data_IF_640422729405
#
_entry.id   IF_640422729405
#
_cell.length_a   1.000
_cell.length_b   1.000
_cell.length_c   1.000
_cell.angle_alpha   90.00
_cell.angle_beta   90.00
_cell.angle_gamma   90.00
#
_symmetry.space_group_name_H-M   'P 1'
#
loop_
_entity.id
_entity.type
_entity.pdbx_description
1 polymer ?
#
# COMPACT_ATOMS: atom_id res chain seq x y z
N UNK A 1 -25.76 15.86 -7.66
CA UNK A 1 -24.90 14.48 -6.57
C UNK A 1 -23.74 15.13 -7.54
N UNK A 2 -22.64 15.32 -6.63
CA UNK A 2 -21.28 15.35 -7.44
C UNK A 2 -20.28 13.86 -6.94
N UNK A 3 -19.75 13.17 -7.77
CA UNK A 3 -19.19 11.94 -7.44
C UNK A 3 -17.73 11.99 -6.42
N UNK A 4 -16.98 11.23 -6.33
CA UNK A 4 -15.84 11.49 -5.36
C UNK A 4 -15.11 11.54 -6.27
N UNK A 5 -15.05 11.11 -7.39
CA UNK A 5 -13.77 10.85 -8.36
C UNK A 5 -14.50 11.25 -9.71
N UNK A 6 -12.79 11.32 -10.95
CA UNK A 6 -13.48 11.78 -12.14
C UNK A 6 -13.91 13.33 -12.43
N UNK A 7 -14.66 13.88 -11.59
CA UNK A 7 -15.18 15.31 -12.14
C UNK A 7 -16.81 14.87 -12.41
N UNK A 8 -16.92 13.35 -12.02
CA UNK A 8 -18.20 12.87 -12.31
C UNK A 8 -19.46 13.27 -11.68
N UNK A 9 -20.52 13.52 -12.02
CA UNK A 9 -22.00 13.85 -11.48
C UNK A 9 -22.96 12.65 -12.02
N UNK A 10 -24.00 12.64 -10.82
CA UNK A 10 -25.05 11.85 -11.26
C UNK A 10 -26.54 12.55 -10.77
N UNK A 11 -27.45 12.73 -11.35
CA UNK A 11 -28.86 13.38 -10.97
C UNK A 11 -30.00 12.13 -11.04
N UNK A 12 -30.87 12.32 -10.18
CA UNK A 12 -32.19 11.09 -10.45
C UNK A 12 -33.06 11.47 -9.96
N UNK A 13 -34.14 10.86 -10.16
CA UNK A 13 -35.96 11.07 -9.49
C UNK A 13 -36.33 9.58 -9.50
N UNK A 14 -36.58 9.04 -7.99
CA UNK A 14 -37.60 7.97 -7.79
C UNK A 14 -39.06 7.82 -7.45
N UNK A 15 -39.48 7.26 -8.40
CA UNK A 15 -41.02 7.21 -8.15
C UNK A 15 -41.44 6.23 -7.12
N UNK A 16 -41.34 6.01 -6.46
CA UNK A 16 -42.08 5.47 -5.09
C UNK A 16 -43.44 4.53 -6.04
N UNK A 17 -44.02 4.94 -6.65
CA UNK A 17 -45.06 4.09 -6.85
C UNK A 17 -45.70 3.04 -7.98
N UNK A 18 -44.50 3.43 -8.66
CA UNK A 18 -43.97 2.36 -9.51
C UNK A 18 -42.66 1.59 -9.35
N UNK A 19 -41.86 1.97 -8.40
CA UNK A 19 -40.46 1.52 -8.04
C UNK A 19 -39.57 2.17 -9.64
N UNK A 20 -39.90 3.15 -10.15
CA UNK A 20 -39.08 3.03 -11.22
C UNK A 20 -37.95 4.47 -10.89
N UNK A 21 -36.87 4.48 -11.44
CA UNK A 21 -35.64 5.50 -11.14
C UNK A 21 -35.45 6.09 -12.13
N UNK A 22 -35.25 7.14 -12.59
CA UNK A 22 -35.36 8.03 -13.95
C UNK A 22 -33.48 8.66 -13.18
N UNK A 23 -32.77 8.13 -14.13
CA UNK A 23 -31.38 8.81 -13.67
C UNK A 23 -30.47 9.38 -15.00
N UNK A 24 -29.74 10.26 -14.59
CA UNK A 24 -28.71 10.97 -15.54
C UNK A 24 -27.00 11.17 -15.14
N UNK A 25 -26.28 10.40 -15.47
CA UNK A 25 -24.87 10.25 -15.17
C UNK A 25 -24.09 11.15 -16.13
N UNK A 26 -23.21 12.03 -15.38
CA UNK A 26 -22.40 12.98 -16.10
C UNK A 26 -21.02 12.60 -16.15
N UNK A 27 -19.99 12.17 -17.30
CA UNK A 27 -18.81 12.30 -17.03
C UNK A 27 -17.80 12.38 -18.40
N UNK A 28 -16.81 12.49 -18.29
CA UNK A 28 -15.77 13.15 -19.09
C UNK A 28 -14.80 12.41 -20.05
N UNK A 29 -14.77 12.42 -21.06
CA UNK A 29 -14.26 11.42 -22.34
C UNK A 29 -12.84 11.72 -21.67
N UNK A 30 -11.54 10.71 -21.77
CA UNK A 30 -10.09 11.20 -21.54
C UNK A 30 -9.56 10.82 -23.19
N UNK A 31 -10.13 10.36 -23.76
CA UNK A 31 -9.51 10.21 -25.55
C UNK A 31 -10.53 10.67 -26.31
N UNK A 32 -10.18 11.09 -27.42
CA UNK A 32 -11.31 11.10 -28.51
C UNK A 32 -11.49 9.74 -29.08
N UNK A 33 -11.01 8.55 -28.88
CA UNK A 33 -11.22 6.97 -29.10
C UNK A 33 -11.97 6.58 -27.98
N UNK A 34 -11.95 7.31 -26.91
CA UNK A 34 -12.50 6.53 -25.95
C UNK A 34 -13.97 6.29 -24.90
N UNK A 35 -14.35 5.94 -24.01
CA UNK A 35 -15.28 5.16 -23.36
C UNK A 35 -15.26 5.59 -22.06
N UNK A 36 -16.66 6.04 -21.82
CA UNK A 36 -17.27 6.61 -20.72
C UNK A 36 -18.58 5.69 -19.99
N UNK A 37 -18.35 4.84 -18.79
CA UNK A 37 -19.54 3.98 -18.73
C UNK A 37 -19.93 4.09 -17.56
N UNK A 38 -20.84 3.91 -17.12
CA UNK A 38 -21.58 3.93 -15.55
C UNK A 38 -22.72 2.69 -15.74
N UNK A 39 -22.84 2.00 -14.32
CA UNK A 39 -23.95 1.02 -13.89
C UNK A 39 -23.77 0.67 -12.55
N UNK A 40 -24.74 -0.19 -12.74
CA UNK A 40 -25.61 -0.91 -11.29
C UNK A 40 -25.04 -1.93 -11.40
N UNK A 41 -24.32 -2.10 -9.88
CA UNK A 41 -24.30 -3.92 -9.21
C UNK A 41 -25.43 -4.08 -8.39
N UNK A 42 -25.82 -5.61 -8.42
CA UNK A 42 -27.05 -5.88 -8.22
C UNK A 42 -26.77 -6.79 -6.67
N UNK A 43 -25.66 -6.93 -6.36
CA UNK A 43 -24.92 -7.52 -5.33
C UNK A 43 -23.93 -6.86 -4.90
N UNK A 44 -22.86 -6.01 -4.95
CA UNK A 44 -22.04 -4.89 -4.15
C UNK A 44 -21.29 -3.74 -4.89
N UNK A 45 -20.66 -3.15 -4.27
CA UNK A 45 -20.07 -1.58 -4.93
C UNK A 45 -18.87 -2.29 -5.04
N UNK A 46 -18.69 -2.94 -6.06
CA UNK A 46 -17.77 -3.48 -6.94
C UNK A 46 -17.61 -3.39 -8.61
N UNK A 47 -16.68 -3.51 -9.45
CA UNK A 47 -16.45 -3.51 -10.60
C UNK A 47 -16.96 -4.48 -11.34
N UNK A 48 -16.57 -5.81 -10.80
CA UNK A 48 -16.96 -7.14 -11.03
C UNK A 48 -18.33 -7.36 -10.74
N UNK A 49 -19.51 -7.96 -11.35
CA UNK A 49 -20.49 -7.91 -11.53
C UNK A 49 -21.55 -6.34 -12.12
N UNK A 50 -20.85 -6.25 -12.22
CA UNK A 50 -21.95 -4.32 -13.12
C UNK A 50 -22.52 -4.42 -14.33
N UNK A 51 -23.45 -4.08 -14.28
CA UNK A 51 -24.27 -4.12 -15.66
C UNK A 51 -23.98 -2.56 -15.97
N UNK A 52 -23.37 -2.65 -16.73
CA UNK A 52 -22.64 -1.33 -17.55
C UNK A 52 -23.50 -0.67 -18.86
N UNK A 53 -23.71 0.61 -19.04
CA UNK A 53 -24.05 0.97 -20.22
C UNK A 53 -22.87 1.82 -20.28
N UNK A 54 -22.11 1.58 -21.40
CA UNK A 54 -21.08 2.38 -21.96
C UNK A 54 -21.00 3.19 -23.21
N UNK A 55 -20.56 4.41 -23.29
CA UNK A 55 -20.85 5.64 -24.00
C UNK A 55 -19.51 5.20 -24.99
N UNK A 56 -19.69 5.34 -26.36
CA UNK A 56 -18.33 5.32 -27.02
C UNK A 56 -18.84 6.09 -28.22
N UNK A 57 -17.68 6.82 -29.02
CA UNK A 57 -17.57 7.20 -30.60
C UNK A 57 -18.27 5.78 -31.49
N UNK A 58 -18.95 5.33 -32.16
CA UNK A 58 -18.96 4.20 -33.13
C UNK A 58 -18.04 4.35 -33.86
N UNK A 59 -17.29 3.07 -34.11
CA UNK A 59 -16.03 3.09 -34.94
C UNK A 59 -16.20 3.19 -36.43
N UNK A 60 -17.60 3.27 -37.10
CA UNK A 60 -17.90 3.02 -38.29
C UNK A 60 -18.22 4.82 -39.19
N UNK A 61 -19.10 5.30 -38.01
CA UNK A 61 -19.99 6.38 -38.28
C UNK A 61 -19.62 7.69 -37.13
N UNK A 62 -18.80 7.39 -36.07
CA UNK A 62 -18.11 8.14 -35.37
C UNK A 62 -19.00 9.04 -34.15
N UNK A 63 -20.37 8.32 -34.18
CA UNK A 63 -21.81 8.98 -33.47
C UNK A 63 -21.52 8.39 -32.37
N UNK A 64 -21.56 9.02 -31.23
CA UNK A 64 -21.73 8.40 -29.73
C UNK A 64 -22.98 7.15 -29.99
N UNK A 65 -22.75 6.11 -29.47
CA UNK A 65 -23.39 4.66 -29.04
C UNK A 65 -23.50 4.28 -27.75
N UNK A 66 -24.40 4.21 -27.27
CA UNK A 66 -24.65 4.06 -25.93
C UNK A 66 -24.86 1.96 -25.82
N UNK A 67 -24.10 1.34 -25.83
CA UNK A 67 -24.12 -0.04 -25.76
C UNK A 67 -24.52 -0.62 -24.11
N UNK A 68 -25.35 -1.89 -23.76
CA UNK A 68 -25.06 -3.05 -22.46
C UNK A 68 -23.97 -3.96 -22.29
N UNK A 69 -23.38 -3.67 -21.07
CA UNK A 69 -22.93 -4.70 -20.90
C UNK A 69 -22.25 -5.33 -19.86
N UNK A 70 -22.34 -6.70 -19.60
CA UNK A 70 -22.35 -7.44 -18.07
C UNK A 70 -20.76 -7.62 -17.72
N UNK A 71 -20.22 -7.27 -16.95
CA UNK A 71 -19.19 -6.77 -16.80
C UNK A 71 -18.34 -8.05 -15.44
N UNK A 72 -18.41 -9.26 -16.04
CA UNK A 72 -18.33 -10.79 -15.01
C UNK A 72 -16.60 -10.81 -15.39
N UNK A 73 -16.09 -11.91 -14.29
CA UNK A 73 -15.11 -11.69 -13.73
C UNK A 73 -13.78 -12.65 -15.38
N UNK A 74 -14.49 -13.43 -16.18
CA UNK A 74 -13.74 -13.29 -17.26
C UNK A 74 -13.01 -12.33 -18.48
N UNK A 75 -13.57 -11.28 -18.41
CA UNK A 75 -13.53 -9.85 -18.91
C UNK A 75 -12.10 -9.58 -17.99
N UNK A 76 -12.30 -9.91 -17.18
CA UNK A 76 -10.71 -9.36 -15.89
C UNK A 76 -9.42 -8.96 -16.83
N UNK A 77 -8.69 -7.56 -16.46
CA UNK A 77 -7.45 -7.93 -16.92
C UNK A 77 -7.88 -7.64 -18.42
N UNK A 78 -9.17 -7.76 -19.24
CA UNK A 78 -9.03 -8.06 -20.62
C UNK A 78 -8.66 -9.67 -21.19
N UNK A 79 -8.85 -10.31 -20.28
CA UNK A 79 -8.34 -12.13 -20.72
C UNK A 79 -9.21 -12.31 -21.51
N UNK A 80 -10.34 -11.79 -21.61
CA UNK A 80 -11.26 -11.70 -22.91
C UNK A 80 -12.15 -10.61 -23.28
N UNK A 81 -11.93 -10.37 -24.90
CA UNK A 81 -13.27 -9.29 -25.04
C UNK A 81 -14.44 -8.74 -24.39
N UNK A 82 -14.73 -7.93 -24.03
CA UNK A 82 -15.49 -7.41 -23.53
C UNK A 82 -16.71 -7.00 -24.47
N UNK A 83 -17.92 -8.19 -24.93
CA UNK A 83 -19.08 -8.36 -25.79
C UNK A 83 -20.09 -7.51 -24.86
N UNK A 84 -20.69 -6.90 -25.92
CA UNK A 84 -22.51 -6.17 -25.80
C UNK A 84 -23.19 -7.37 -25.39
N UNK A 85 -23.94 -7.15 -24.45
CA UNK A 85 -25.36 -8.44 -24.18
C UNK A 85 -26.44 -7.47 -23.62
N UNK A 86 -27.53 -8.29 -23.62
CA UNK A 86 -28.65 -7.62 -23.21
C UNK A 86 -27.79 -7.84 -21.58
N UNK A 87 -28.30 -6.61 -20.37
CA UNK A 87 -28.84 -6.74 -19.08
C UNK A 87 -29.98 -7.47 -18.50
N UNK A 88 -29.66 -8.27 -17.41
CA UNK A 88 -30.36 -9.27 -16.87
C UNK A 88 -30.57 -8.15 -15.49
N UNK A 89 -30.98 -6.86 -15.85
CA UNK A 89 -31.58 -5.91 -14.44
C UNK A 89 -33.03 -5.15 -15.62
N UNK A 90 -33.83 -4.98 -15.48
CA UNK A 90 -35.22 -4.24 -15.67
C UNK A 90 -34.85 -3.02 -16.17
N UNK A 91 -34.45 -2.70 -17.43
CA UNK A 91 -34.09 -1.95 -18.44
C UNK A 91 -35.01 -0.68 -18.94
N UNK A 92 -35.91 -0.43 -19.26
CA UNK A 92 -37.06 0.44 -19.08
C UNK A 92 -36.22 1.17 -20.56
N UNK A 93 -35.64 2.37 -20.27
CA UNK A 93 -35.05 2.85 -21.81
C UNK A 93 -33.58 3.51 -21.65
N UNK A 94 -32.53 3.50 -21.93
CA UNK A 94 -31.21 4.40 -22.24
C UNK A 94 -30.87 5.28 -23.42
N UNK A 95 -30.30 6.02 -23.43
CA UNK A 95 -29.53 6.84 -24.42
C UNK A 95 -28.46 7.53 -23.92
N UNK A 96 -27.56 8.00 -24.51
CA UNK A 96 -26.47 9.06 -24.59
C UNK A 96 -26.53 9.96 -25.36
N UNK A 97 -25.96 11.51 -25.22
CA UNK A 97 -25.95 12.28 -25.74
C UNK A 97 -24.62 13.77 -25.18
N UNK A 98 -23.63 13.71 -25.83
CA UNK A 98 -22.64 14.87 -25.82
C UNK A 98 -23.44 16.48 -25.31
N UNK A 99 -22.47 16.61 -24.47
CA UNK A 99 -23.46 18.21 -23.85
C UNK A 99 -22.27 19.29 -24.96
N UNK A 100 -23.11 19.79 -25.66
CA UNK A 100 -22.79 20.81 -26.45
C UNK A 100 -23.56 20.66 -27.70
N UNK A 101 -24.66 19.57 -27.59
CA UNK A 101 -25.47 19.17 -28.53
C UNK A 101 -25.28 18.81 -30.08
N UNK A 102 -25.98 19.06 -31.27
CA UNK A 102 -25.90 18.61 -32.50
C UNK A 102 -24.22 18.87 -33.43
N UNK A 103 -23.38 19.77 -32.55
CA UNK A 103 -22.08 20.21 -33.17
C UNK A 103 -20.80 19.86 -31.98
N UNK A 104 -21.34 18.97 -30.96
CA UNK A 104 -20.42 18.49 -30.40
C UNK A 104 -19.94 17.32 -30.74
N UNK A 105 -18.49 17.56 -30.71
CA UNK A 105 -17.03 16.28 -30.98
C UNK A 105 -16.75 15.40 -29.75
N UNK A 106 -16.32 14.37 -29.93
CA UNK A 106 -15.66 13.88 -28.51
C UNK A 106 -14.37 14.29 -29.01
N UNK A 107 -13.79 14.58 -27.89
CA UNK A 107 -12.42 14.41 -27.49
C UNK A 107 -11.90 14.41 -25.81
N UNK A 108 -10.18 14.88 -25.44
CA UNK A 108 -10.36 14.85 -24.01
C UNK A 108 -10.90 16.05 -23.62
N UNK A 109 -11.56 15.58 -22.70
CA UNK A 109 -12.66 16.57 -21.63
C UNK A 109 -13.93 16.58 -22.21
N UNK A 110 -14.41 15.74 -23.76
CA UNK A 110 -15.40 16.13 -23.99
C UNK A 110 -16.76 15.69 -22.88
N UNK A 111 -17.56 16.22 -22.43
CA UNK A 111 -18.87 15.62 -21.55
C UNK A 111 -19.62 14.77 -21.98
N UNK A 112 -20.24 13.95 -21.62
CA UNK A 112 -21.08 13.19 -22.15
C UNK A 112 -22.22 12.75 -20.66
N UNK A 113 -23.58 12.95 -21.47
CA UNK A 113 -25.07 12.40 -20.09
C UNK A 113 -25.36 11.32 -20.75
N UNK A 114 -25.55 9.95 -19.87
CA UNK A 114 -25.90 8.81 -20.20
C UNK A 114 -27.37 9.00 -19.29
N UNK A 115 -27.93 8.86 -20.27
CA UNK A 115 -29.72 8.76 -19.40
C UNK A 115 -30.12 7.25 -19.28
N UNK A 116 -30.14 7.04 -18.58
CA UNK A 116 -31.29 5.11 -18.19
C UNK A 116 -32.46 5.41 -17.19
N UNK A 117 -33.15 4.76 -17.42
CA UNK A 117 -34.50 4.42 -17.13
C UNK A 117 -35.00 3.09 -16.04
N UNK A 118 -34.83 3.05 -15.50
CA UNK A 118 -34.53 1.44 -14.55
C UNK A 118 -35.85 1.19 -13.79
N UNK A 119 -36.52 -0.24 -13.72
CA UNK A 119 -37.29 -0.93 -12.31
C UNK A 119 -36.45 -1.11 -11.42
N UNK A 120 -36.68 -0.80 -10.44
CA UNK A 120 -36.13 -1.47 -9.14
C UNK A 120 -36.70 -2.31 -8.87
N UNK A 121 -36.02 -3.39 -7.99
CA UNK A 121 -36.98 -4.53 -7.00
C UNK A 121 -37.83 -3.61 -6.05
N UNK A 122 -39.40 -3.89 -5.69
CA UNK A 122 -39.83 -3.25 -4.46
C UNK A 122 -39.13 -3.37 -2.96
N UNK A 123 -39.30 -2.16 -2.50
CA UNK A 123 -38.57 -1.88 -1.34
C UNK A 123 -36.88 -2.29 -1.16
N UNK A 124 -36.68 -1.97 -2.96
CA UNK A 124 -35.30 -1.87 -2.51
C UNK A 124 -34.54 -0.30 -3.19
N UNK A 125 -34.23 0.29 -1.94
CA UNK A 125 -33.78 1.74 -2.97
C UNK A 125 -32.87 2.12 -2.95
N UNK A 126 -31.74 1.45 -2.29
CA UNK A 126 -30.56 1.14 -2.39
C UNK A 126 -29.95 0.73 -3.49
N UNK A 127 -29.00 1.24 -4.13
CA UNK A 127 -28.26 0.52 -5.58
C UNK A 127 -26.71 1.20 -5.41
N UNK A 128 -25.93 0.38 -5.32
CA UNK A 128 -24.53 -0.34 -5.96
C UNK A 128 -24.09 0.23 -7.21
N UNK A 129 -23.48 1.43 -7.55
CA UNK A 129 -23.51 2.03 -8.61
C UNK A 129 -21.66 2.22 -8.77
N UNK A 130 -21.28 1.93 -9.98
CA UNK A 130 -20.03 2.26 -10.46
C UNK A 130 -19.69 3.01 -12.08
N UNK A 131 -19.00 3.72 -12.05
CA UNK A 131 -18.32 4.60 -12.58
C UNK A 131 -17.12 4.33 -13.52
N UNK A 132 -16.75 4.54 -14.94
CA UNK A 132 -15.06 4.92 -15.25
C UNK A 132 -15.49 5.13 -16.68
N UNK A 133 -13.88 5.46 -16.95
CA UNK A 133 -13.51 6.03 -18.62
C UNK A 133 -12.29 4.99 -18.83
N UNK A 134 -12.34 4.92 -20.52
CA UNK A 134 -11.43 4.62 -20.81
C UNK A 134 -10.57 5.25 -21.81
N UNK A 135 -9.50 5.17 -22.71
CA UNK A 135 -8.57 5.39 -23.53
C UNK A 135 -8.98 5.30 -24.73
N UNK A 136 -9.50 4.17 -24.87
CA UNK A 136 -9.88 3.12 -26.49
C UNK A 136 -10.96 2.50 -26.55
N UNK A 137 -11.31 2.28 -27.81
CA UNK A 137 -12.31 0.82 -27.74
C UNK A 137 -11.69 -0.10 -29.16
N UNK A 138 -11.44 -1.00 -28.65
CA UNK A 138 -11.72 -1.93 -29.96
C UNK A 138 -12.61 -2.71 -30.51
N UNK A 139 -13.09 -2.57 -31.92
CA UNK A 139 -14.42 -3.26 -32.80
C UNK A 139 -15.45 -2.08 -31.26
N UNK A 140 -16.31 -3.07 -30.86
CA UNK A 140 -17.15 -2.70 -29.84
C UNK A 140 -17.08 -3.18 -28.16
N UNK A 141 -15.69 -3.16 -28.19
CA UNK A 141 -15.17 -3.90 -26.88
C UNK A 141 -14.06 -3.24 -26.15
N UNK A 142 -15.22 -2.43 -25.15
CA UNK A 142 -14.44 -0.84 -24.97
C UNK A 142 -13.41 -2.05 -23.85
N UNK A 143 -11.71 -0.97 -23.95
CA UNK A 143 -10.81 -1.79 -23.02
C UNK A 143 -10.55 -0.83 -22.13
N UNK A 144 -9.60 -1.57 -21.11
CA UNK A 144 -9.42 -1.71 -19.66
C UNK A 144 -9.22 -0.02 -19.55
N UNK A 145 -10.03 0.27 -18.23
CA UNK A 145 -9.58 1.79 -17.52
C UNK A 145 -8.43 2.17 -16.85
N UNK A 146 -7.81 2.90 -16.73
CA UNK A 146 -6.82 3.47 -16.10
C UNK A 146 -6.81 3.36 -14.65
N UNK A 147 -5.73 2.59 -13.72
CA UNK A 147 -6.15 1.74 -12.79
C UNK A 147 -5.33 2.82 -11.61
N UNK A 148 -5.62 3.97 -12.22
CA UNK A 148 -5.12 5.38 -11.07
C UNK A 148 -6.05 4.81 -9.78
N UNK A 149 -5.49 5.65 -8.73
CA UNK A 149 -6.21 6.17 -7.11
C UNK A 149 -7.68 6.56 -7.43
N UNK A 150 -8.01 7.12 -8.54
CA UNK A 150 -9.54 8.01 -8.96
C UNK A 150 -10.10 6.91 -9.33
N UNK A 151 -9.47 5.77 -10.45
CA UNK A 151 -10.36 5.31 -11.19
C UNK A 151 -10.26 4.18 -9.97
N UNK A 152 -9.69 3.82 -9.54
CA UNK A 152 -10.57 2.01 -8.52
C UNK A 152 -11.35 2.78 -7.44
N UNK A 153 -11.61 3.92 -7.34
CA UNK A 153 -12.27 4.59 -6.06
C UNK A 153 -13.91 4.68 -6.76
N UNK A 154 -13.93 4.51 -8.00
CA UNK A 154 -14.87 4.93 -8.41
C UNK A 154 -16.59 4.21 -8.47
N UNK A 155 -17.17 4.01 -7.37
CA UNK A 155 -17.78 3.31 -7.17
C UNK A 155 -18.22 3.59 -5.73
N UNK A 156 -19.70 3.79 -5.68
CA UNK A 156 -20.27 4.29 -4.46
C UNK A 156 -21.41 3.60 -4.01
N UNK A 157 -22.31 3.85 -2.83
CA UNK A 157 -24.10 2.95 -2.37
C UNK A 157 -24.27 4.01 -2.20
N UNK A 158 -25.50 4.06 -3.12
CA UNK A 158 -26.74 5.34 -2.62
C UNK A 158 -28.26 4.80 -2.06
N UNK A 159 -28.92 5.79 -1.32
CA UNK A 159 -30.09 5.42 -1.61
C UNK A 159 -30.98 6.17 -2.11
N UNK A 160 -31.60 5.81 -3.35
CA UNK A 160 -31.91 6.87 -4.25
C UNK A 160 -33.35 7.76 -3.80
N UNK A 161 -33.73 6.86 -2.22
CA UNK A 161 -35.25 7.97 -2.02
C UNK A 161 -34.98 9.18 -0.74
N UNK A 162 -34.27 8.82 0.02
CA UNK A 162 -33.25 9.45 0.88
C UNK A 162 -32.37 10.38 0.79
N UNK A 163 -31.56 9.97 -0.74
CA UNK A 163 -30.22 10.49 -1.28
C UNK A 163 -29.14 10.72 -0.58
N UNK A 164 -29.09 9.61 0.58
CA UNK A 164 -28.01 8.81 1.54
C UNK A 164 -27.06 8.32 0.54
N UNK A 165 -25.99 8.67 1.16
CA UNK A 165 -25.02 7.92 0.67
C UNK A 165 -23.74 7.24 1.42
N UNK A 166 -24.00 5.71 1.38
CA UNK A 166 -23.71 5.01 2.40
C UNK A 166 -21.39 4.89 2.20
N UNK A 167 -21.13 5.13 1.28
CA UNK A 167 -19.71 4.66 0.41
C UNK A 167 -18.95 5.80 0.85
N UNK A 168 -19.46 6.79 1.74
CA UNK A 168 -18.62 7.79 2.22
C UNK A 168 -18.25 7.61 3.59
N UNK A 169 -18.47 6.43 4.39
CA UNK A 169 -17.54 6.32 5.62
C UNK A 169 -16.82 5.12 5.40
N UNK A 170 -17.33 4.02 4.39
CA UNK A 170 -16.49 2.79 4.09
C UNK A 170 -15.26 3.48 3.36
N UNK A 171 -15.20 4.52 2.45
CA UNK A 171 -13.83 4.85 2.10
C UNK A 171 -13.30 5.87 2.78
N UNK A 172 -13.53 6.73 3.81
CA UNK A 172 -13.36 7.03 4.91
C UNK A 172 -12.13 5.69 6.03
N UNK A 173 -13.07 4.83 6.18
CA UNK A 173 -12.60 3.94 6.87
C UNK A 173 -11.28 2.97 6.61
N UNK A 174 -11.44 2.75 5.30
CA UNK A 174 -10.15 2.52 4.01
C UNK A 174 -9.15 2.96 3.71
N UNK A 175 -9.03 4.89 4.01
CA UNK A 175 -8.39 5.98 4.30
C UNK A 175 -7.47 5.63 5.33
N UNK A 176 -8.23 5.62 6.58
CA UNK A 176 -7.65 5.56 8.28
C UNK A 176 -6.70 4.53 8.24
N UNK A 177 -7.48 2.99 7.38
CA UNK A 177 -6.86 1.88 7.68
C UNK A 177 -5.45 1.91 6.86
N UNK A 178 -5.34 2.75 5.46
CA UNK A 178 -3.97 2.77 4.83
C UNK A 178 -3.58 3.61 5.29
N UNK A 179 -3.53 4.81 5.99
CA UNK A 179 -2.82 5.86 6.76
C UNK A 179 -2.38 4.72 7.72
N UNK A 180 -3.10 4.32 8.51
CA UNK A 180 -2.61 3.36 9.66
C UNK A 180 -1.53 2.23 9.63
N UNK A 181 -1.89 1.06 8.34
CA UNK A 181 -0.99 0.62 8.09
C UNK A 181 0.50 1.10 7.86
N UNK A 182 0.74 2.47 7.04
CA UNK A 182 1.44 3.03 6.70
C UNK A 182 2.85 3.19 7.38
N UNK A 183 1.95 4.01 8.84
CA UNK A 183 2.80 4.77 9.68
C UNK A 183 3.06 3.38 10.57
N UNK A 184 2.63 2.57 11.06
CA UNK A 184 2.59 1.82 12.22
C UNK A 184 4.21 0.73 11.25
N UNK A 185 3.84 0.31 9.96
CA UNK A 185 4.83 -0.32 9.37
C UNK A 185 5.67 0.35 8.61
N UNK A 186 6.06 1.53 8.66
CA UNK A 186 6.84 2.74 8.61
C UNK A 186 7.78 3.07 9.98
N UNK A 187 7.27 3.16 11.11
CA UNK A 187 8.14 2.90 12.14
C UNK A 187 8.74 1.70 12.75
N UNK A 188 7.84 0.14 12.57
CA UNK A 188 8.60 -1.00 13.04
C UNK A 188 9.10 -1.11 12.07
N UNK A 189 9.22 -1.65 10.61
CA UNK A 189 10.36 -2.30 9.65
C UNK A 189 10.87 -1.11 9.24
N UNK A 190 10.77 0.01 8.99
CA UNK A 190 11.37 1.22 8.72
C UNK A 190 12.17 1.71 9.63
N UNK A 191 12.22 1.75 10.87
CA UNK A 191 13.27 2.57 11.29
C UNK A 191 13.42 1.48 12.74
N UNK A 192 12.31 0.88 13.64
CA UNK A 192 12.75 0.54 14.73
C UNK A 192 13.73 -1.22 13.86
N UNK A 193 13.52 -1.96 13.35
CA UNK A 193 14.53 -3.09 13.16
C UNK A 193 15.65 -2.38 12.38
N UNK A 194 16.04 -1.52 11.50
CA UNK A 194 17.46 -0.60 11.16
C UNK A 194 17.73 -0.63 12.69
N UNK A 195 17.27 0.49 13.73
CA UNK A 195 17.97 0.63 14.84
C UNK A 195 18.35 -0.23 15.91
N UNK A 196 17.60 -1.11 15.52
CA UNK A 196 18.04 -2.55 16.44
C UNK A 196 18.86 -3.19 16.33
N UNK A 197 19.16 -3.27 14.83
CA UNK A 197 20.28 -3.93 14.21
C UNK A 197 21.86 -2.94 14.49
N UNK A 198 21.45 -1.70 14.51
CA UNK A 198 23.05 -0.55 14.47
C UNK A 198 23.13 -0.55 16.58
N UNK A 199 22.19 -0.88 17.35
CA UNK A 199 22.03 -1.18 18.82
C UNK A 199 23.02 -2.29 19.01
N UNK A 200 22.92 -3.34 18.03
CA UNK A 200 23.58 -4.68 18.70
C UNK A 200 25.06 -4.73 18.22
N UNK A 201 25.39 -4.00 17.06
CA UNK A 201 26.54 -3.82 16.32
C UNK A 201 27.19 -2.83 16.97
N UNK A 202 27.20 -1.70 17.95
CA UNK A 202 27.81 -0.92 18.05
C UNK A 202 28.19 -0.99 20.03
N UNK A 203 26.93 -1.18 20.60
CA UNK A 203 26.73 -0.95 21.97
C UNK A 203 27.32 -2.74 22.21
N UNK A 204 27.48 -3.50 21.23
CA UNK A 204 27.90 -4.99 22.15
C UNK A 204 29.57 -4.52 22.56
N UNK A 205 30.66 -3.77 21.91
CA UNK A 205 31.27 -3.70 21.67
C UNK A 205 31.92 -2.60 23.13
N UNK A 206 30.95 -2.47 23.96
CA UNK A 206 31.17 -0.99 25.08
C UNK A 206 31.06 -2.04 26.61
N UNK A 207 32.32 -2.29 27.26
CA UNK A 207 32.48 -3.35 28.44
C UNK A 207 31.50 -3.25 29.04
N UNK A 208 31.34 -1.47 29.20
CA UNK A 208 30.88 -0.57 30.45
C UNK A 208 29.35 -1.19 30.29
N UNK A 209 28.71 -1.52 29.20
CA UNK A 209 27.33 -1.81 28.78
C UNK A 209 26.91 -3.64 29.24
N UNK A 210 28.04 -4.25 29.23
CA UNK A 210 27.89 -5.50 29.31
C UNK A 210 26.89 -6.25 28.82
N UNK A 211 26.15 -7.39 29.24
CA UNK A 211 24.92 -8.32 28.43
C UNK A 211 23.55 -6.87 28.56
N UNK A 212 23.73 -5.71 28.56
CA UNK A 212 22.85 -4.92 28.82
C UNK A 212 22.49 -4.89 27.16
N UNK A 213 23.28 -4.24 26.27
CA UNK A 213 23.31 -4.18 25.03
C UNK A 213 21.80 -5.63 23.98
N UNK A 214 22.21 -6.38 24.56
CA UNK A 214 21.70 -7.37 24.04
C UNK A 214 19.73 -7.46 24.48
N UNK A 215 19.43 -7.21 25.81
CA UNK A 215 18.71 -6.76 26.13
C UNK A 215 17.67 -6.05 25.07
N UNK A 216 18.92 -4.86 25.20
CA UNK A 216 18.16 -3.24 24.48
C UNK A 216 18.20 -4.06 23.05
N UNK A 217 18.98 -4.69 22.30
CA UNK A 217 18.13 -5.08 21.07
C UNK A 217 17.42 -5.92 20.84
N UNK A 218 17.19 -6.83 21.71
CA UNK A 218 15.55 -7.48 21.64
C UNK A 218 14.91 -7.17 21.91
N UNK A 219 14.70 -5.97 22.97
CA UNK A 219 13.43 -5.44 23.28
C UNK A 219 13.15 -4.54 22.14
N UNK A 220 14.22 -4.15 21.33
CA UNK A 220 13.75 -2.85 20.32
C UNK A 220 12.96 -4.03 18.63
N UNK A 221 13.78 -4.93 18.74
CA UNK A 221 13.45 -5.74 17.44
C UNK A 221 12.22 -6.72 17.87
N UNK A 222 12.04 -6.91 18.93
CA UNK A 222 10.56 -7.62 19.63
C UNK A 222 9.15 -6.69 19.37
N UNK A 223 9.55 -5.61 19.98
CA UNK A 223 8.50 -4.22 19.83
C UNK A 223 8.22 -4.32 18.02
N UNK A 224 9.45 -3.79 17.05
CA UNK A 224 9.39 -3.76 16.05
C UNK A 224 8.46 -4.52 15.54
N UNK A 225 8.60 -6.02 15.21
CA UNK A 225 8.35 -6.96 15.01
C UNK A 225 6.60 -7.21 15.33
N UNK A 226 6.76 -6.77 16.58
CA UNK A 226 5.08 -6.75 17.36
C UNK A 226 4.51 -5.68 16.47
N UNK A 227 4.49 -4.42 16.53
CA UNK A 227 4.12 -3.11 15.61
C UNK A 227 4.10 -3.86 14.03
N UNK A 228 5.13 -4.66 13.59
CA UNK A 228 5.01 -5.03 12.02
C UNK A 228 4.04 -5.85 11.98
N UNK A 229 3.73 -6.69 12.95
CA UNK A 229 2.43 -8.07 12.41
C UNK A 229 1.11 -7.28 12.84
N UNK A 230 0.93 -6.40 13.88
CA UNK A 230 0.03 -5.90 13.65
C UNK A 230 -0.28 -4.74 12.21
N UNK A 231 0.19 -4.01 11.61
CA UNK A 231 0.67 -3.29 10.43
C UNK A 231 0.16 -4.52 9.25
N UNK A 232 1.13 -5.35 9.46
CA UNK A 232 0.72 -6.43 8.17
C UNK A 232 -0.84 -6.99 8.23
N UNK A 233 -1.02 -7.11 9.68
CA UNK A 233 -2.31 -8.14 9.59
C UNK A 233 -3.36 -6.69 8.80
N UNK A 234 -3.42 -5.73 9.40
CA UNK A 234 -4.05 -4.63 8.82
C UNK A 234 -4.03 -4.37 7.22
N UNK A 235 -2.78 -5.18 6.60
CA UNK A 235 -2.33 -5.11 5.24
C UNK A 235 -3.31 -5.90 4.56
N UNK A 236 -3.25 -7.34 4.88
CA UNK A 236 -4.24 -8.44 4.92
C UNK A 236 -5.56 -7.67 4.90
N UNK A 237 -6.08 -7.30 5.55
CA UNK A 237 -7.46 -6.73 5.77
C UNK A 237 -7.95 -5.68 4.46
N UNK A 238 -6.75 -4.61 4.42
CA UNK A 238 -6.91 -3.85 3.14
C UNK A 238 -7.41 -4.41 1.84
N UNK A 239 -6.63 -5.78 1.79
CA UNK A 239 -6.55 -6.31 0.77
C UNK A 239 -7.87 -7.08 0.23
N UNK A 240 -8.61 -7.51 1.32
CA UNK A 240 -10.12 -7.88 1.65
C UNK A 240 -11.17 -7.05 1.39
N UNK A 241 -10.53 -5.76 2.13
CA UNK A 241 -11.73 -4.47 1.35
C UNK A 241 -11.58 -3.78 0.71
N UNK A 242 -10.63 -4.50 -0.58
CA UNK A 242 -10.40 -3.45 -1.87
C UNK A 242 -10.20 -4.91 -2.87
N UNK A 243 -11.36 -5.35 -3.14
CA UNK A 243 -11.07 -6.37 -4.59
C UNK A 243 -10.99 -6.11 -5.51
N UNK A 244 -10.24 -6.46 -6.32
CA UNK A 244 -9.23 -5.65 -7.48
C UNK A 244 -8.69 -4.74 -7.58
N UNK A 245 -8.39 -4.37 -6.71
CA UNK A 245 -7.09 -3.39 -6.27
C UNK A 245 -6.16 -4.39 -6.15
N UNK A 246 -4.95 -4.15 -6.85
CA UNK A 246 -3.03 -5.29 -6.19
C UNK A 246 -1.82 -4.67 -6.58
N UNK A 247 -1.10 -4.68 -5.29
CA UNK A 247 -0.08 -3.79 -5.11
C UNK A 247 0.78 -4.65 -5.26
N UNK A 248 1.10 -5.71 -6.81
CA UNK A 248 1.32 -6.50 -6.35
C UNK A 248 3.73 -6.66 -5.68
N UNK A 249 4.07 -5.70 -6.44
CA UNK A 249 5.50 -5.85 -5.84
C UNK A 249 5.66 -5.74 -4.49
N UNK A 250 4.61 -4.75 -3.76
CA UNK A 250 4.72 -4.09 -2.16
C UNK A 250 4.27 -5.76 -1.57
N UNK A 251 3.29 -5.94 -2.18
CA UNK A 251 2.63 -7.21 -1.31
C UNK A 251 3.57 -8.46 -1.07
N UNK A 252 3.97 -8.57 -2.19
CA UNK A 252 5.38 -9.86 -2.06
C UNK A 252 6.64 -9.76 -1.15
N UNK A 253 6.97 -7.91 -1.17
CA UNK A 253 8.07 -8.05 -0.76
C UNK A 253 7.32 -7.83 1.01
N UNK A 254 6.28 -7.36 1.30
CA UNK A 254 5.72 -7.22 2.58
C UNK A 254 6.04 -9.00 2.79
N UNK A 255 5.22 -10.19 2.06
CA UNK A 255 5.23 -11.49 2.86
C UNK A 255 6.59 -11.80 2.96
N UNK A 256 7.61 -11.26 1.86
CA UNK A 256 9.04 -11.95 2.28
C UNK A 256 9.56 -11.12 3.20
N UNK A 257 9.58 -9.89 3.66
CA UNK A 257 10.22 -9.42 5.09
C UNK A 257 9.53 -9.94 6.53
N UNK A 258 8.19 -10.29 6.36
CA UNK A 258 7.27 -10.70 7.66
C UNK A 258 8.03 -12.23 7.94
N UNK A 259 7.99 -12.91 7.43
CA UNK A 259 8.49 -14.56 6.56
C UNK A 259 9.82 -14.32 7.19
N UNK A 260 10.44 -13.35 6.65
CA UNK A 260 11.90 -13.22 7.68
C UNK A 260 12.12 -12.71 8.98
N UNK A 261 11.49 -11.98 9.03
CA UNK A 261 11.05 -11.47 10.74
C UNK A 261 10.67 -12.57 11.80
N UNK A 262 9.66 -13.11 11.08
CA UNK A 262 8.94 -14.50 11.79
C UNK A 262 10.18 -15.49 12.07
N UNK A 263 11.44 -15.37 11.28
CA UNK A 263 12.42 -16.61 10.93
C UNK A 263 12.82 -16.12 12.22
N UNK A 264 13.62 -15.02 11.79
CA UNK A 264 14.40 -13.60 12.97
C UNK A 264 14.37 -13.80 14.45
N UNK A 265 13.10 -13.95 14.82
CA UNK A 265 12.10 -14.09 15.99
C UNK A 265 12.71 -15.75 16.74
N UNK A 266 12.58 -16.82 15.43
CA UNK A 266 12.94 -17.90 16.45
C UNK A 266 14.09 -18.02 16.71
N UNK A 267 15.23 -17.26 16.42
CA UNK A 267 16.62 -17.00 17.00
C UNK A 267 16.71 -17.22 18.39
N UNK A 268 15.65 -16.51 18.85
CA UNK A 268 15.93 -16.26 20.61
C UNK A 268 15.60 -17.85 21.04
N UNK A 269 14.06 -18.27 20.66
CA UNK A 269 13.76 -19.70 21.23
C UNK A 269 15.18 -20.82 20.70
N UNK A 270 15.41 -20.79 19.32
CA UNK A 270 16.69 -22.00 19.24
C UNK A 270 17.97 -21.59 19.69
N UNK A 271 18.46 -20.33 20.21
CA UNK A 271 19.82 -19.72 20.76
C UNK A 271 20.26 -21.11 21.41
N UNK A 272 21.53 -21.59 20.60
CA UNK A 272 22.82 -22.59 21.18
C UNK A 272 23.34 -21.55 22.60
N UNK A 273 23.82 -22.46 23.32
CA UNK A 273 24.80 -22.40 24.50
C UNK A 273 26.01 -22.05 23.97
N UNK A 274 27.14 -20.95 24.25
CA UNK A 274 27.95 -20.79 23.68
C UNK A 274 29.18 -21.46 23.50
N UNK A 275 29.11 -22.28 23.86
CA UNK A 275 29.94 -23.99 23.94
C UNK A 275 29.67 -24.78 23.00
N UNK A 276 28.40 -24.42 22.05
CA UNK A 276 27.83 -25.83 21.68
C UNK A 276 28.22 -25.35 19.82
N UNK A 277 28.27 -26.54 19.20
CA UNK A 277 29.15 -26.46 18.22
C UNK A 277 28.10 -25.49 17.10
N UNK A 278 26.92 -25.79 17.53
CA UNK A 278 25.55 -24.99 16.73
C UNK A 278 25.72 -23.48 16.57
N UNK A 279 26.54 -22.93 17.47
CA UNK A 279 26.71 -21.59 17.86
C UNK A 279 26.75 -20.91 16.55
N UNK A 280 27.95 -21.34 15.64
CA UNK A 280 27.85 -21.04 14.73
C UNK A 280 27.56 -20.92 13.28
N UNK A 281 26.92 -22.25 13.05
CA UNK A 281 25.56 -21.92 12.28
C UNK A 281 24.32 -20.64 12.46
N UNK A 282 24.40 -20.99 14.22
CA UNK A 282 23.32 -20.08 14.29
C UNK A 282 23.07 -18.55 14.73
N UNK A 283 25.07 -18.25 14.37
CA UNK A 283 25.66 -16.44 14.21
C UNK A 283 25.60 -16.18 12.58
N UNK A 284 25.58 -17.09 11.90
CA UNK A 284 25.51 -17.02 10.15
C UNK A 284 24.01 -16.59 9.84
N UNK A 285 23.67 -17.43 10.23
CA UNK A 285 21.79 -17.72 9.89
C UNK A 285 20.95 -16.26 10.71
N UNK A 286 20.72 -15.87 12.11
CA UNK A 286 20.58 -14.44 12.53
C UNK A 286 21.67 -13.45 12.02
N UNK A 287 22.44 -13.88 11.52
CA UNK A 287 22.83 -12.02 10.99
C UNK A 287 22.92 -12.16 9.23
N UNK A 288 22.21 -13.11 8.46
CA UNK A 288 22.30 -13.10 7.31
C UNK A 288 20.73 -12.63 7.12
N UNK A 289 19.78 -13.51 7.81
CA UNK A 289 18.35 -13.54 7.68
C UNK A 289 18.24 -12.43 8.09
N UNK A 290 18.72 -11.64 9.24
CA UNK A 290 18.20 -10.23 10.21
C UNK A 290 18.44 -9.06 8.89
N UNK A 291 19.78 -9.17 8.52
CA UNK A 291 20.18 -7.88 7.18
C UNK A 291 19.17 -8.05 6.10
N UNK A 292 18.69 -9.69 5.98
CA UNK A 292 17.81 -9.15 4.30
C UNK A 292 16.46 -8.91 5.24
N UNK A 293 15.93 -8.94 6.32
CA UNK A 293 15.06 -8.79 6.73
C UNK A 293 14.84 -6.92 6.76
N UNK A 294 16.05 -6.19 7.41
CA UNK A 294 15.80 -5.32 7.61
C UNK A 294 16.08 -4.41 6.38
N UNK A 295 16.84 -4.79 5.07
CA UNK A 295 16.74 -4.20 3.82
C UNK A 295 15.32 -4.16 3.26
N UNK A 296 14.76 -6.02 2.91
CA UNK A 296 13.22 -5.60 2.16
C UNK A 296 12.27 -4.79 2.98
N UNK A 297 12.36 -4.71 4.19
CA UNK A 297 11.74 -4.11 5.24
C UNK A 297 11.75 -2.57 4.75
N UNK A 298 12.83 -1.93 4.45
CA UNK A 298 13.18 -0.41 4.17
C UNK A 298 12.64 -0.55 2.88
N UNK A 299 12.72 -1.49 1.86
CA UNK A 299 12.51 -1.59 0.56
C UNK A 299 10.77 -1.32 0.28
N UNK A 300 10.25 -1.92 1.19
CA UNK A 300 9.05 -2.35 1.23
C UNK A 300 8.43 -1.10 1.63
N UNK A 301 8.87 -0.21 2.70
CA UNK A 301 8.34 1.00 3.20
C UNK A 301 8.41 1.96 1.90
N UNK A 302 9.43 2.24 1.28
CA UNK A 302 9.52 3.05 -0.12
C UNK A 302 8.53 2.33 -0.99
N UNK A 303 8.40 1.38 -1.37
CA UNK A 303 7.33 0.85 -1.91
C UNK A 303 5.71 1.30 -1.40
N UNK A 304 5.44 1.31 -0.48
CA UNK A 304 4.42 1.85 0.24
C UNK A 304 4.42 3.23 -0.24
N UNK A 305 5.33 4.30 -0.35
CA UNK A 305 4.62 5.65 -0.15
C UNK A 305 4.79 5.61 -1.52
N UNK A 306 5.22 4.53 -2.48
CA UNK A 306 4.88 4.54 -4.00
C UNK A 306 3.16 4.41 -4.39
N UNK A 307 2.89 3.34 -3.48
CA UNK A 307 1.46 2.66 -4.18
C UNK A 307 0.67 3.33 -2.99
N UNK A 308 0.88 4.29 -2.12
CA UNK A 308 0.04 5.36 -1.65
C UNK A 308 0.20 6.34 -2.43
N UNK A 309 0.69 6.60 -3.59
CA UNK A 309 0.68 8.39 -4.40
C UNK A 309 1.51 9.06 -3.14
N UNK A 310 2.48 8.95 -2.13
CA UNK A 310 3.16 9.95 -1.86
C UNK A 310 4.49 10.08 -1.74
N UNK A 311 5.10 9.63 -3.10
CA UNK A 311 5.89 9.53 -3.70
C UNK A 311 6.81 11.02 -3.28
N UNK A 312 6.42 11.93 -3.58
CA UNK A 312 6.88 13.60 -2.87
C UNK A 312 6.42 14.10 -1.59
N UNK A 313 6.11 13.21 -0.96
CA UNK A 313 5.61 13.54 0.57
C UNK A 313 6.31 14.22 0.98
N UNK A 314 5.91 15.22 1.80
CA UNK A 314 6.81 15.92 3.18
C UNK A 314 6.90 14.38 4.57
N UNK A 315 6.45 13.59 4.41
CA UNK A 315 6.21 11.98 5.53
C UNK A 315 7.54 11.35 4.77
N UNK A 316 7.35 11.31 3.27
CA UNK A 316 8.37 10.21 2.71
C UNK A 316 9.89 10.95 2.84
N UNK A 317 9.85 12.53 3.04
CA UNK A 317 11.44 13.32 3.20
C UNK A 317 11.66 13.00 4.46
N UNK A 318 10.70 12.97 5.12
CA UNK A 318 11.14 12.70 6.94
C UNK A 318 11.82 11.60 6.96
N UNK A 319 11.16 10.47 6.81
CA UNK A 319 11.64 9.05 6.36
C UNK A 319 13.02 9.05 6.19
N UNK A 320 13.44 9.54 4.64
CA UNK A 320 14.85 9.37 3.77
C UNK A 320 15.56 10.22 5.42
N UNK A 321 14.88 11.77 5.63
CA UNK A 321 15.95 11.86 7.08
C UNK A 321 16.64 11.23 7.34
N UNK A 322 15.53 10.77 8.58
CA UNK A 322 15.34 9.31 9.50
C UNK A 322 16.54 8.07 9.11
N UNK A 323 16.63 8.06 8.25
CA UNK A 323 17.39 6.82 7.66
C UNK A 323 18.76 7.27 7.52
N UNK A 324 19.14 8.53 6.73
CA UNK A 324 20.37 9.30 6.53
C UNK A 324 20.64 9.41 7.97
N UNK A 325 20.71 10.11 8.87
CA UNK A 325 20.76 10.67 10.38
C UNK A 325 21.53 9.02 10.71
N UNK A 326 20.71 7.59 10.60
CA UNK A 326 20.78 6.48 10.91
C UNK A 326 22.11 6.00 10.54
N UNK A 327 22.37 6.44 9.34
CA UNK A 327 23.11 5.84 8.20
C UNK A 327 24.84 6.78 8.62
N UNK A 328 24.46 7.88 8.65
CA UNK A 328 25.35 8.89 8.97
C UNK A 328 26.16 8.53 10.17
N UNK A 329 25.16 8.52 11.82
CA UNK A 329 25.64 7.81 12.70
C UNK A 329 26.55 6.53 12.81
N UNK A 330 25.96 5.69 11.79
CA UNK A 330 26.87 4.74 11.72
C UNK A 330 27.82 5.06 11.49
N UNK A 331 28.95 5.34 9.95
CA UNK A 331 29.62 5.98 9.56
C UNK A 331 30.65 6.76 10.49
N UNK A 332 29.94 7.55 10.97
CA UNK A 332 30.90 8.24 11.97
C UNK A 332 31.22 7.02 13.46
N UNK A 333 30.28 6.28 13.83
CA UNK A 333 30.65 5.22 14.71
C UNK A 333 31.57 3.71 14.32
N UNK A 334 31.84 3.71 12.65
CA UNK A 334 32.19 3.11 12.36
C UNK A 334 33.70 3.64 12.56
N UNK A 335 33.78 4.98 11.52
CA UNK A 335 35.19 5.68 11.45
C UNK A 335 35.79 5.78 13.12
N UNK A 336 35.09 5.92 14.09
CA UNK A 336 35.76 5.99 16.21
C UNK A 336 36.18 4.72 16.04
N UNK A 337 35.40 3.67 15.68
CA UNK A 337 35.74 2.56 15.76
C UNK A 337 37.41 1.92 15.55
N UNK A 338 36.96 2.37 13.83
CA UNK A 338 38.72 2.33 13.53
C UNK A 338 39.50 3.61 14.50
N UNK A 339 39.53 4.36 14.69
CA UNK A 339 40.56 5.34 15.21
C UNK A 339 40.82 4.76 16.38
N UNK A 340 40.25 4.10 17.39
CA UNK A 340 39.98 3.65 18.52
C UNK A 340 41.29 1.92 18.21
N UNK A 341 40.63 1.59 17.47
CA UNK A 341 41.49 0.42 17.26
C UNK A 341 43.04 0.86 16.40
N UNK A 342 43.45 1.36 15.73
CA UNK A 342 44.03 2.15 15.41
C UNK A 342 45.48 2.65 16.27
N UNK A 343 44.67 3.18 17.56
CA UNK A 343 45.43 3.82 18.40
C UNK A 343 45.62 2.76 19.65
N UNK A 344 44.83 1.63 19.75
CA UNK A 344 45.37 0.25 20.63
C UNK A 344 46.39 -0.32 19.97
N UNK A 345 46.03 -0.51 18.54
CA UNK A 345 47.50 -0.93 18.05
C UNK A 345 48.96 -0.45 17.85
N UNK A 346 48.80 0.91 17.84
CA UNK A 346 50.29 1.41 18.36
C UNK A 346 50.13 1.77 19.87
N UNK A 347 49.15 1.87 20.92
CA UNK A 347 49.74 1.66 22.14
C UNK A 347 50.10 0.35 22.38
N UNK A 348 49.65 -0.70 21.79
CA UNK A 348 50.37 -2.43 21.93
C UNK A 348 51.62 -2.39 21.11
N UNK A 349 51.78 -1.80 20.54
CA UNK A 349 53.43 -1.73 19.61
C UNK A 349 54.45 -1.18 20.86
N UNK A 350 54.38 -0.04 21.06
CA UNK A 350 54.87 0.83 21.81
C UNK A 350 55.30 0.18 23.10
N UNK A 351 54.31 -0.51 23.61
CA UNK A 351 54.79 -1.68 24.90
C UNK A 351 55.27 -2.51 24.79
N UNK A 352 55.01 -3.40 23.75
CA UNK A 352 56.06 -4.13 23.48
C UNK A 352 57.85 -3.76 22.90
N UNK A 353 57.82 -2.40 22.61
CA UNK A 353 58.81 -1.88 22.12
C UNK A 353 59.37 -1.41 23.57
N UNK A 354 58.86 -1.48 24.88
CA UNK A 354 59.39 -0.58 26.07
C UNK A 354 59.33 0.33 26.63
N UNK A 355 58.65 1.39 25.30
CA UNK A 355 58.59 2.66 25.28
C UNK A 355 57.54 3.26 26.30
N UNK A 356 56.27 2.13 26.35
CA UNK A 356 55.49 2.74 27.53
C UNK A 356 55.43 1.36 29.14
N UNK A 357 55.85 1.87 29.99
CA UNK A 357 56.34 1.37 31.15
C UNK A 357 54.92 0.69 31.41
N UNK A 358 55.09 -1.08 32.25
CA UNK A 358 53.64 -1.55 32.81
C UNK A 358 53.54 -0.63 34.50
N UNK A 359 52.61 0.45 34.27
CA UNK A 359 51.95 0.82 35.59
C UNK A 359 51.82 -0.44 36.33
N UNK A 360 52.58 -1.07 37.15
CA UNK A 360 52.17 -1.95 38.16
C UNK A 360 51.28 -0.93 39.37
N UNK A 361 49.86 -1.72 39.26
CA UNK A 361 49.07 -0.61 40.77
C UNK A 361 49.55 -1.69 41.98
N UNK A 362 50.61 -0.79 42.86
CA UNK A 362 50.38 -1.21 44.32
C UNK A 362 51.04 -2.41 44.71
N UNK A 363 52.44 -1.89 45.07
CA UNK A 363 53.15 -1.67 46.27
C UNK A 363 52.18 -2.40 47.27
N UNK A 364 52.28 -3.24 48.54
CA UNK A 364 52.00 -3.62 49.46
C UNK A 364 52.76 -4.50 50.51
N UNK A 365 54.02 -3.41 51.20
CA UNK A 365 54.98 -3.62 52.10
C UNK A 365 54.85 -2.94 53.03
N UNK A 366 54.63 -3.38 54.27
CA UNK A 366 55.32 -2.76 55.29
C UNK A 366 55.13 -4.34 56.76
N UNK A 367 56.38 -4.26 56.83
CA UNK A 367 56.91 -4.98 58.43
C UNK A 367 56.00 -5.84 58.97
N UNK A 368 56.95 -6.60 59.92
CA UNK A 368 56.53 -7.66 61.32
C UNK A 368 57.29 -6.79 62.33
N UNK A 369 57.06 -7.45 63.33
CA UNK A 369 57.45 -7.45 64.70
C UNK A 369 57.48 -6.03 65.63
N UNK A 370 56.05 -6.71 66.17
CA UNK A 370 56.38 -7.28 68.15
C UNK A 370 54.98 -7.57 68.12
#
# INVERSE_FOLDING_TARGET
MTLPSQQASIAWTFHRHNSTLDLVFFGNFISPSGWVGWGINPVSSEMTGTRALIAFPDPNSGQIVLLPYVIDPTVKLQRTPLLSRPLDIHLISSSATLYGGKLATVHSGAAVQIFATLKLAPNRTRIHHVWNRGLYVQGYSPTIHPTNADDLSSTATIDVESGSTAGGQRNGVILTLRTFHGVINGIAWGILLPTGAVTARYLRHIQSIGPTWFYVHMGIQLSGFVLGTVGFAVGIRLGDLSPGVQYGLHRKLGFAAFLLGALQTLALLFRPKTTNKFRKYWKSYHHFVGYACVVLGVINVFQGFEVMGQGGSYAKLGYCLCLATLIGACISLEVNSWVVFCRKAKEDKLRREGLIGSSDKGSGIHNSLN
#
